data_IF_379769363298
#
_entry.id   IF_379769363298
#
_cell.length_a   1.000
_cell.length_b   1.000
_cell.length_c   1.000
_cell.angle_alpha   90.00
_cell.angle_beta   90.00
_cell.angle_gamma   90.00
#
_symmetry.space_group_name_H-M   'P 1'
#
loop_
_entity.id
_entity.type
_entity.pdbx_description
1 polymer ?
#
# COMPACT_ATOMS: atom_id res chain seq x y z
N UNK A 1 9.91 -8.76 -1.21
CA UNK A 1 9.89 -8.12 -0.12
C UNK A 1 8.53 -8.40 0.61
N UNK A 2 8.95 -8.62 1.84
CA UNK A 2 7.97 -9.23 2.95
C UNK A 2 6.92 -8.19 2.93
N UNK A 3 5.76 -7.76 3.10
CA UNK A 3 4.81 -6.90 3.63
C UNK A 3 4.49 -7.17 5.11
N UNK A 4 4.79 -6.34 6.22
CA UNK A 4 4.64 -6.39 7.29
C UNK A 4 3.84 -5.44 7.97
N UNK A 5 3.09 -5.64 9.19
CA UNK A 5 2.25 -4.68 9.75
C UNK A 5 2.78 -3.15 9.95
N UNK A 6 4.05 -3.38 10.60
CA UNK A 6 5.29 -2.18 10.58
C UNK A 6 5.27 -1.25 9.60
N UNK A 7 5.62 -2.06 8.41
CA UNK A 7 5.48 -1.40 6.78
C UNK A 7 4.12 -0.86 6.70
N UNK A 8 3.25 -1.01 6.85
CA UNK A 8 2.08 -0.80 6.41
C UNK A 8 1.37 0.11 7.06
N UNK A 9 1.47 0.18 8.36
CA UNK A 9 1.57 1.34 9.11
C UNK A 9 2.49 2.39 8.84
N UNK A 10 3.75 1.67 8.70
CA UNK A 10 4.67 3.33 8.16
C UNK A 10 4.17 4.54 7.06
N UNK A 11 3.42 3.61 6.28
CA UNK A 11 3.26 4.16 5.32
C UNK A 11 1.56 4.81 4.48
N UNK A 12 1.11 5.12 6.31
CA UNK A 12 -0.27 5.97 6.44
C UNK A 12 -0.28 7.07 5.93
N UNK A 13 -1.27 7.58 5.56
CA UNK A 13 -1.74 9.30 5.08
C UNK A 13 -1.25 9.87 6.48
N UNK A 14 -1.35 11.21 6.47
CA UNK A 14 -1.38 11.94 7.97
C UNK A 14 -3.03 11.67 8.57
N UNK A 15 -3.92 11.15 7.97
CA UNK A 15 -5.45 10.87 8.38
C UNK A 15 -5.20 9.40 9.15
N UNK A 16 -4.64 8.77 8.77
CA UNK A 16 -4.33 7.29 9.30
C UNK A 16 -4.66 6.06 8.45
N UNK A 17 -5.13 6.92 7.13
CA UNK A 17 -5.44 5.53 6.12
C UNK A 17 -3.98 5.80 5.31
N UNK A 18 -4.99 4.78 4.31
CA UNK A 18 -3.95 4.68 2.85
C UNK A 18 -4.85 4.93 1.64
N UNK A 19 -3.85 5.75 0.48
CA UNK A 19 -4.39 6.23 -0.73
C UNK A 19 -5.38 4.92 -1.27
N UNK A 20 -6.10 5.16 -2.35
CA UNK A 20 -6.23 4.03 -3.74
C UNK A 20 -5.02 3.43 -4.39
N UNK A 21 -4.24 4.14 -4.89
CA UNK A 21 -2.96 3.64 -5.31
C UNK A 21 -2.41 2.56 -4.58
N UNK A 22 -2.10 2.97 -3.13
CA UNK A 22 -1.57 2.15 -2.25
C UNK A 22 -2.29 1.10 -2.11
N UNK A 23 -3.68 0.96 -2.25
CA UNK A 23 -3.88 -0.18 -1.85
C UNK A 23 -4.43 -1.35 -3.36
N UNK A 24 -4.30 -0.33 -4.25
CA UNK A 24 -4.18 -0.94 -5.67
C UNK A 24 -3.07 -2.01 -5.78
N UNK A 25 -1.71 -1.04 -5.49
CA UNK A 25 -0.33 -2.10 -5.72
C UNK A 25 -0.23 -3.14 -4.72
N UNK A 26 -0.96 -3.63 -3.80
CA UNK A 26 -1.08 -4.47 -2.89
C UNK A 26 -2.54 -5.53 -3.68
N UNK A 27 -3.19 -4.99 -5.03
CA UNK A 27 -3.57 -5.76 -5.34
C UNK A 27 -5.09 -6.32 -4.80
N UNK A 28 -5.79 -5.14 -3.94
CA UNK A 28 -7.06 -4.86 -2.82
C UNK A 28 -8.02 -3.73 -4.21
N UNK A 29 -9.15 -4.28 -3.94
CA UNK A 29 -10.43 -3.65 -4.52
C UNK A 29 -10.33 -2.34 -3.97
N UNK A 30 -10.89 -1.70 -4.69
CA UNK A 30 -11.14 -0.41 -3.90
C UNK A 30 -12.93 -0.26 -3.54
N UNK A 31 -13.57 0.29 -2.96
CA UNK A 31 -12.88 0.56 -0.97
C UNK A 31 -12.37 -0.85 -0.72
N UNK A 32 -11.53 -1.46 0.20
CA UNK A 32 -11.04 -2.61 0.15
C UNK A 32 -11.95 -3.29 1.48
N UNK A 33 -12.14 -4.50 1.41
CA UNK A 33 -12.81 -5.36 2.28
C UNK A 33 -12.43 -4.97 3.77
N UNK A 34 -13.56 -5.64 4.69
CA UNK A 34 -13.48 -5.66 5.82
C UNK A 34 -12.44 -6.29 6.43
N UNK A 35 -11.02 -6.32 7.27
CA UNK A 35 -9.91 -7.09 7.29
C UNK A 35 -9.02 -7.52 6.34
N UNK A 36 -8.85 -6.59 5.70
CA UNK A 36 -8.10 -6.56 4.57
C UNK A 36 -6.65 -6.41 4.97
N UNK A 37 -6.34 -5.62 6.29
CA UNK A 37 -5.40 -5.45 6.91
C UNK A 37 -4.77 -7.24 7.06
N UNK A 38 -5.53 -7.53 7.87
CA UNK A 38 -5.13 -9.02 8.32
C UNK A 38 -4.77 -10.02 6.84
N UNK A 39 -5.31 -9.85 5.63
CA UNK A 39 -4.91 -10.15 4.64
C UNK A 39 -3.50 -10.12 3.69
N UNK A 40 -3.26 -8.44 3.92
CA UNK A 40 -2.39 -8.03 3.29
C UNK A 40 -0.80 -8.50 4.26
N UNK A 41 -1.42 -8.97 5.54
CA UNK A 41 -0.08 -9.00 6.34
C UNK A 41 0.83 -9.79 5.71
N UNK A 42 2.27 -10.08 5.83
CA UNK A 42 2.57 -11.19 5.51
C UNK A 42 2.83 -11.69 3.83
N UNK A 43 2.16 -10.80 2.65
CA UNK A 43 2.08 -11.60 1.40
C UNK A 43 3.56 -10.58 0.77
N UNK A 44 3.97 -11.31 -0.12
CA UNK A 44 5.56 -11.14 -0.29
C UNK A 44 4.91 -9.99 -1.70
N UNK A 45 5.97 -9.13 -1.47
CA UNK A 45 5.67 -7.52 -2.76
C UNK A 45 6.81 -7.56 -3.51
N UNK A 46 6.41 -7.60 -5.25
CA UNK A 46 7.29 -6.80 -5.32
C UNK A 46 8.48 -5.98 -5.26
N UNK A 47 9.97 -5.23 -6.10
CA UNK A 47 10.08 -4.25 -6.07
C UNK A 47 9.35 -2.90 -6.41
N UNK A 48 8.38 -3.36 -7.65
CA UNK A 48 7.75 -2.14 -8.17
C UNK A 48 6.40 -2.39 -7.68
N UNK A 49 5.60 -3.21 -6.63
CA UNK A 49 4.41 -3.72 -5.73
C UNK A 49 4.62 -1.96 -4.82
N UNK A 50 6.30 -2.27 -4.32
CA UNK A 50 6.39 -1.54 -2.87
C UNK A 50 7.21 -0.29 -3.46
N UNK A 51 7.54 0.10 -4.53
CA UNK A 51 7.56 1.38 -4.88
C UNK A 51 6.06 1.84 -5.23
N UNK A 52 5.07 1.31 -5.62
CA UNK A 52 3.67 1.88 -5.75
C UNK A 52 3.30 2.08 -4.49
N UNK A 53 3.33 0.97 -3.61
CA UNK A 53 2.81 0.85 -2.14
C UNK A 53 3.50 2.71 -1.71
N UNK A 54 4.73 2.67 -1.80
CA UNK A 54 5.19 3.79 -1.35
C UNK A 54 5.06 5.05 -1.65
N UNK A 55 4.75 4.68 -2.83
CA UNK A 55 4.99 6.73 -3.72
C UNK A 55 5.74 6.84 -4.10
N UNK A 56 6.83 6.15 -4.64
CA UNK A 56 8.36 6.59 -4.79
C UNK A 56 8.71 6.55 -6.39
N UNK A 57 7.21 6.26 -7.13
CA UNK A 57 7.13 5.68 -7.80
C UNK A 57 6.99 6.93 -9.02
N UNK A 58 8.51 7.05 -9.68
CA UNK A 58 8.28 8.72 -10.55
C UNK A 58 7.38 8.86 -11.11
N UNK A 59 6.49 8.02 -11.74
CA UNK A 59 5.34 8.24 -12.44
C UNK A 59 3.62 8.79 -11.76
N UNK A 60 4.28 8.51 -10.42
CA UNK A 60 2.66 8.67 -9.34
C UNK A 60 2.94 10.17 -8.76
N UNK A 61 4.33 11.27 -8.91
CA UNK A 61 4.29 12.11 -8.94
C UNK A 61 3.65 13.56 -9.19
N UNK A 62 2.39 13.45 -9.02
CA UNK A 62 1.77 14.14 -9.75
C UNK A 62 1.17 14.33 -8.58
N UNK A 63 0.96 14.77 -8.13
CA UNK A 63 0.54 14.94 -7.75
C UNK A 63 0.10 15.72 -6.97
N UNK A 64 -0.19 16.01 -7.01
CA UNK A 64 -0.89 16.51 -6.45
C UNK A 64 -0.73 17.00 -5.76
#
# INVERSE_FOLDING_TARGET
>A
MKLTHDILMQYRTPAGLWRKVQLQALGLSWPPDHGWIKRVVGMELTERQFQQFTGQNPDQQELF
#
